data_IF_322423076503
#
_entry.id   IF_322423076503
#
_cell.length_a   1.000
_cell.length_b   1.000
_cell.length_c   1.000
_cell.angle_alpha   90.00
_cell.angle_beta   90.00
_cell.angle_gamma   90.00
#
_symmetry.space_group_name_H-M   'P 1'
#
loop_
_entity.id
_entity.type
_entity.pdbx_description
1 polymer ?
#
# COMPACT_ATOMS: atom_id res chain seq x y z
N UNK A 1 -7.88 20.52 2.82
CA UNK A 1 -7.13 19.83 4.17
C UNK A 1 -8.56 18.43 4.39
N UNK A 2 -7.86 17.52 4.51
CA UNK A 2 -8.25 16.24 4.72
C UNK A 2 -8.22 16.35 6.72
N UNK A 3 -9.91 15.59 7.01
CA UNK A 3 -10.31 15.58 8.32
C UNK A 3 -10.13 14.21 8.62
N UNK A 4 -9.59 13.68 9.40
CA UNK A 4 -9.35 11.76 9.34
C UNK A 4 -10.75 11.72 10.17
N UNK A 5 -11.59 10.32 9.94
CA UNK A 5 -12.87 10.04 10.53
C UNK A 5 -12.61 9.34 11.83
N UNK A 6 -13.50 9.61 12.80
CA UNK A 6 -13.35 8.90 14.14
C UNK A 6 -13.55 7.39 14.12
N UNK A 7 -12.79 7.09 15.30
CA UNK A 7 -13.29 5.79 15.54
C UNK A 7 -14.16 5.48 15.93
N UNK A 8 -15.62 4.53 15.96
CA UNK A 8 -15.70 3.89 15.44
C UNK A 8 -16.09 4.04 14.28
N UNK A 9 -15.52 3.70 12.73
CA UNK A 9 -16.17 4.31 11.25
C UNK A 9 -16.95 3.03 10.84
N UNK A 10 -17.71 3.02 10.24
CA UNK A 10 -18.52 2.24 9.26
C UNK A 10 -19.19 3.03 8.13
N UNK A 11 -18.85 2.26 6.74
CA UNK A 11 -19.09 3.45 5.66
C UNK A 11 -20.90 2.91 5.35
N UNK A 12 -21.33 3.95 4.95
CA UNK A 12 -22.67 3.93 5.13
C UNK A 12 -23.14 4.10 2.91
N UNK A 13 -22.14 4.05 2.50
CA UNK A 13 -21.72 4.49 1.19
C UNK A 13 -22.20 3.22 0.12
N UNK A 14 -21.40 1.44 1.35
CA UNK A 14 -21.18 0.73 0.55
C UNK A 14 -22.57 -0.28 0.69
N UNK A 15 -22.48 -1.40 -0.29
CA UNK A 15 -23.19 -2.32 0.49
C UNK A 15 -23.18 -3.71 0.86
N UNK A 16 -22.81 -3.04 2.28
CA UNK A 16 -22.11 -4.24 3.51
C UNK A 16 -22.83 -5.77 3.35
N UNK A 17 -21.81 -6.64 2.78
CA UNK A 17 -22.43 -8.05 2.93
C UNK A 17 -22.46 -7.87 5.07
N UNK A 18 -24.34 -7.24 5.34
CA UNK A 18 -24.45 -7.29 6.33
C UNK A 18 -24.67 -8.65 6.56
N UNK A 19 -24.76 -9.27 8.11
CA UNK A 19 -24.06 -8.83 9.31
C UNK A 19 -22.52 -8.61 8.77
N UNK A 20 -22.12 -7.88 9.54
CA UNK A 20 -20.20 -7.46 9.87
C UNK A 20 -19.97 -8.41 10.62
N UNK A 21 -18.50 -8.89 10.41
CA UNK A 21 -17.99 -10.50 11.82
C UNK A 21 -18.08 -10.03 12.58
N UNK A 22 -18.44 -10.51 14.22
CA UNK A 22 -18.10 -10.33 14.98
C UNK A 22 -16.29 -11.07 15.55
N UNK A 23 -15.93 -10.15 16.64
CA UNK A 23 -14.50 -10.00 16.85
C UNK A 23 -14.55 -11.72 17.43
N UNK A 24 -14.79 -12.77 17.74
CA UNK A 24 -15.14 -14.15 18.03
C UNK A 24 -14.66 -14.60 16.76
N UNK A 25 -15.68 -14.38 16.12
CA UNK A 25 -15.48 -14.94 14.28
C UNK A 25 -14.09 -14.52 13.81
N UNK A 26 -13.82 -13.31 13.89
CA UNK A 26 -12.80 -12.90 13.17
C UNK A 26 -11.15 -13.52 14.04
N UNK A 27 -11.36 -13.37 15.01
CA UNK A 27 -9.98 -14.17 15.75
C UNK A 27 -9.90 -15.66 15.96
N UNK A 28 -11.44 -16.64 15.54
CA UNK A 28 -11.08 -18.24 15.49
C UNK A 28 -11.57 -18.04 13.89
N UNK A 29 -11.37 -17.46 12.82
CA UNK A 29 -11.31 -17.61 11.20
C UNK A 29 -10.00 -18.31 11.17
N UNK A 30 -10.46 -19.78 10.47
CA UNK A 30 -9.52 -20.44 10.01
C UNK A 30 -8.21 -20.41 8.92
N UNK A 31 -9.15 -19.17 7.81
CA UNK A 31 -8.37 -18.85 6.69
C UNK A 31 -7.64 -17.51 6.99
N UNK A 32 -6.09 -18.03 7.58
CA UNK A 32 -5.47 -16.95 7.49
C UNK A 32 -4.49 -16.97 6.37
N UNK A 33 -4.97 -15.42 6.03
CA UNK A 33 -3.83 -14.83 5.08
C UNK A 33 -2.70 -14.73 5.17
N UNK A 34 -2.68 -14.22 6.48
CA UNK A 34 -1.04 -13.85 6.77
C UNK A 34 -1.46 -13.63 8.93
N UNK A 35 0.12 -13.36 9.33
CA UNK A 35 0.08 -13.77 10.67
C UNK A 35 1.27 -13.56 11.03
N UNK A 36 1.85 -12.54 11.49
CA UNK A 36 2.83 -12.09 12.73
C UNK A 36 2.92 -12.21 13.74
N UNK A 37 3.88 -11.77 14.76
CA UNK A 37 3.38 -11.47 16.36
C UNK A 37 2.46 -10.70 16.69
N UNK A 38 2.38 -9.27 16.33
CA UNK A 38 1.59 -8.38 16.67
C UNK A 38 0.17 -7.87 15.80
N UNK A 39 0.43 -8.74 14.49
CA UNK A 39 -1.03 -8.58 13.52
C UNK A 39 -1.46 -9.64 12.60
N UNK A 40 -2.38 -9.85 12.28
CA UNK A 40 -3.07 -10.97 12.00
C UNK A 40 -4.36 -10.30 10.49
N UNK A 41 -4.38 -10.74 9.37
CA UNK A 41 -4.76 -11.15 8.36
C UNK A 41 -6.14 -12.11 7.80
N UNK A 42 -7.03 -11.87 7.92
CA UNK A 42 -7.97 -12.99 7.99
C UNK A 42 -8.41 -13.00 6.82
N UNK A 43 -9.26 -14.36 5.91
CA UNK A 43 -10.41 -13.95 5.16
C UNK A 43 -11.48 -14.53 5.64
N UNK A 44 -12.59 -13.72 5.90
CA UNK A 44 -13.75 -14.55 6.79
C UNK A 44 -14.99 -14.99 5.66
N UNK A 45 -14.39 -14.44 4.67
CA UNK A 45 -15.77 -15.14 3.28
C UNK A 45 -15.09 -14.19 1.95
N UNK A 46 -15.35 -14.65 0.79
CA UNK A 46 -15.22 -14.67 0.07
C UNK A 46 -15.08 -13.19 -0.61
N UNK A 47 -16.01 -12.25 0.15
CA UNK A 47 -15.95 -10.67 0.02
C UNK A 47 -14.99 -10.09 1.38
N UNK A 48 -15.10 -10.47 2.03
CA UNK A 48 -14.61 -9.54 3.38
C UNK A 48 -13.01 -10.22 3.94
N UNK A 49 -12.17 -9.84 3.73
CA UNK A 49 -10.82 -9.70 5.03
C UNK A 49 -11.05 -9.19 6.06
N UNK A 50 -10.53 -8.83 6.89
CA UNK A 50 -10.00 -8.46 8.15
C UNK A 50 -8.86 -8.17 8.71
N UNK A 51 -8.00 -7.81 8.56
CA UNK A 51 -6.14 -6.73 9.32
C UNK A 51 -7.19 -6.36 10.71
N UNK A 52 -5.81 -7.18 11.79
CA UNK A 52 -5.90 -6.96 12.95
C UNK A 52 -4.88 -6.63 13.91
N UNK A 53 -4.62 -6.64 14.76
CA UNK A 53 -3.61 -6.62 15.76
C UNK A 53 -3.23 -5.19 16.33
N UNK A 54 -2.17 -5.59 17.49
CA UNK A 54 -1.13 -4.43 18.20
C UNK A 54 -0.84 -3.32 16.56
N UNK A 55 -0.19 -3.59 15.97
CA UNK A 55 0.71 -3.15 15.26
C UNK A 55 -0.50 -2.54 13.99
N UNK A 56 -1.71 -3.14 13.51
CA UNK A 56 -2.56 -2.50 12.63
C UNK A 56 -2.68 -0.89 12.86
N UNK A 57 -2.57 0.20 12.35
CA UNK A 57 -2.77 1.58 11.88
C UNK A 57 -3.82 1.67 11.49
N UNK A 58 -4.83 2.96 11.94
CA UNK A 58 -5.92 3.45 11.79
C UNK A 58 -5.48 3.99 10.20
N UNK A 59 -3.86 4.77 10.33
CA UNK A 59 -3.65 5.10 8.96
C UNK A 59 -4.03 4.78 7.57
N UNK A 60 -4.16 3.02 7.78
CA UNK A 60 -4.52 2.32 6.51
C UNK A 60 -6.16 2.64 6.41
N UNK A 61 -6.90 2.46 7.23
CA UNK A 61 -7.74 2.83 7.05
C UNK A 61 -8.19 4.67 6.75
N UNK A 62 -8.05 5.37 7.18
CA UNK A 62 -8.11 6.85 6.54
C UNK A 62 -7.26 6.71 5.40
N UNK A 63 -6.68 6.21 4.48
CA UNK A 63 -6.11 6.00 3.46
C UNK A 63 -7.42 5.32 2.41
N UNK A 64 -7.80 4.51 2.69
CA UNK A 64 -8.72 3.66 2.31
C UNK A 64 -9.86 4.62 1.53
N UNK A 65 -10.44 4.90 3.18
CA UNK A 65 -11.65 6.58 3.03
C UNK A 65 -11.48 7.48 2.01
N UNK A 66 -9.90 7.96 2.09
CA UNK A 66 -9.11 8.84 1.17
C UNK A 66 -9.45 8.64 -0.72
N UNK A 67 -8.81 7.46 -0.85
CA UNK A 67 -8.72 7.13 -1.94
C UNK A 67 -10.35 6.72 -2.89
N UNK A 68 -11.28 6.38 -1.51
CA UNK A 68 -12.80 6.40 -2.31
C UNK A 68 -13.05 7.66 -2.27
N UNK A 69 -12.79 8.61 -1.60
CA UNK A 69 -13.81 10.12 -1.93
C UNK A 69 -13.05 10.83 -3.00
N UNK A 70 -11.78 10.31 -3.39
CA UNK A 70 -11.09 11.70 -4.17
C UNK A 70 -10.04 10.91 -5.39
N UNK A 71 -10.01 9.61 -4.82
CA UNK A 71 -9.25 8.97 -6.22
C UNK A 71 -9.92 7.70 -6.18
N UNK A 72 -11.22 7.50 -6.54
CA UNK A 72 -11.78 5.86 -6.81
C UNK A 72 -11.50 5.00 -7.95
N UNK A 73 -10.65 5.87 -8.63
CA UNK A 73 -10.34 4.93 -10.00
C UNK A 73 -9.17 4.17 -9.41
N UNK A 74 -8.82 4.66 -8.24
CA UNK A 74 -7.08 3.71 -7.64
C UNK A 74 -7.31 2.51 -7.66
N UNK A 75 -6.90 1.64 -7.67
CA UNK A 75 -7.60 0.09 -7.17
C UNK A 75 -6.99 -0.28 -6.14
N UNK A 76 -7.94 -0.11 -4.93
CA UNK A 76 -7.64 -0.28 -3.51
C UNK A 76 -8.47 -0.54 -3.09
N UNK A 77 -8.96 -1.68 -1.86
CA UNK A 77 -9.78 -2.37 -1.25
C UNK A 77 -10.75 -1.37 -0.46
N UNK A 78 -11.93 -1.64 -0.71
CA UNK A 78 -12.76 -0.84 0.28
C UNK A 78 -12.95 -0.81 1.39
N UNK A 79 -13.38 -0.13 2.63
CA UNK A 79 -12.85 -0.39 3.77
C UNK A 79 -14.96 -0.51 4.73
N UNK A 80 -15.18 -1.31 4.52
CA UNK A 80 -16.26 -1.44 5.41
C UNK A 80 -16.73 -1.11 6.86
N UNK A 81 -15.46 -1.22 7.74
CA UNK A 81 -15.34 -0.42 9.27
C UNK A 81 -14.05 -0.60 9.69
N UNK A 82 -13.84 0.28 10.83
CA UNK A 82 -12.63 0.49 11.27
C UNK A 82 -13.29 0.48 12.63
N UNK A 83 -12.65 -0.01 13.60
CA UNK A 83 -12.79 -0.43 15.17
C UNK A 83 -11.90 -0.68 15.75
N UNK A 84 -11.84 -0.21 17.01
CA UNK A 84 -10.53 -0.51 18.50
C UNK A 84 -11.31 -1.54 19.55
N UNK A 85 -10.67 -2.38 19.85
CA UNK A 85 -10.92 -3.44 20.56
C UNK A 85 -9.90 -3.48 21.38
N UNK A 86 -10.40 -2.87 23.09
CA UNK A 86 -9.04 -3.32 23.76
C UNK A 86 -8.06 -2.36 23.56
N UNK A 87 -6.42 -3.63 23.10
CA UNK A 87 -5.23 -2.84 22.15
C UNK A 87 -5.48 -2.80 21.32
N UNK A 88 -6.01 -3.33 20.15
CA UNK A 88 -6.11 -3.67 18.57
C UNK A 88 -7.02 -2.98 17.45
N UNK A 89 -6.58 -2.62 16.62
CA UNK A 89 -7.57 -1.89 15.73
C UNK A 89 -7.90 -3.13 14.74
N UNK A 90 -9.21 -3.31 13.84
CA UNK A 90 -9.72 -4.08 13.20
C UNK A 90 -10.49 -3.25 12.09
N UNK A 91 -10.07 -3.37 10.47
CA UNK A 91 -9.87 -3.08 9.66
C UNK A 91 -10.96 -4.39 8.84
N UNK A 92 -12.12 -3.75 8.56
CA UNK A 92 -12.71 -5.01 7.89
C UNK A 92 -12.89 -4.58 6.80
N UNK A 93 -12.51 -4.83 5.28
CA UNK A 93 -12.39 -4.13 4.32
C UNK A 93 -12.69 -5.10 2.99
N UNK A 94 -12.72 -5.30 1.91
CA UNK A 94 -13.19 -6.04 0.67
C UNK A 94 -12.18 -6.73 0.57
N UNK A 95 -12.06 -7.97 0.13
CA UNK A 95 -11.21 -9.00 -0.15
C UNK A 95 -11.44 -8.37 -1.34
N UNK A 96 -9.97 -7.85 -2.17
CA UNK A 96 -9.64 -8.18 -3.44
C UNK A 96 -9.40 -9.60 -3.94
N UNK A 97 -10.31 -10.50 -5.38
CA UNK A 97 -10.55 -11.26 -5.61
C UNK A 97 -8.97 -11.67 -6.09
N UNK A 98 -8.05 -12.45 -6.39
CA UNK A 98 -6.92 -12.78 -7.37
C UNK A 98 -6.29 -14.02 -6.85
N UNK A 99 -4.94 -13.60 -7.55
CA UNK A 99 -3.52 -14.46 -7.16
C UNK A 99 -2.59 -13.53 -6.71
N UNK A 100 -1.87 -13.60 -5.43
CA UNK A 100 -1.10 -12.45 -5.10
C UNK A 100 0.37 -12.37 -6.29
N UNK A 101 1.05 -11.18 -6.50
CA UNK A 101 1.75 -11.15 -8.22
C UNK A 101 2.98 -12.17 -8.08
N UNK A 102 3.52 -12.24 -6.74
CA UNK A 102 4.49 -13.40 -6.70
C UNK A 102 4.49 -14.25 -6.82
N UNK A 103 3.44 -15.09 -6.42
CA UNK A 103 2.85 -16.53 -6.81
C UNK A 103 2.88 -16.76 -8.17
N UNK A 104 1.94 -15.90 -9.33
CA UNK A 104 1.94 -16.22 -10.71
C UNK A 104 2.83 -15.90 -11.35
N UNK A 105 3.99 -14.46 -10.88
CA UNK A 105 5.05 -14.22 -11.60
C UNK A 105 6.11 -15.16 -12.42
N UNK A 106 6.10 -16.23 -11.88
CA UNK A 106 7.00 -17.13 -12.66
C UNK A 106 6.24 -17.97 -13.30
N UNK A 107 5.17 -17.53 -13.72
CA UNK A 107 4.20 -18.41 -14.72
C UNK A 107 3.88 -17.37 -15.58
N UNK A 108 4.23 -16.42 -15.37
CA UNK A 108 3.64 -15.28 -16.82
C UNK A 108 4.83 -15.39 -17.81
N UNK A 109 4.18 -15.44 -19.31
CA UNK A 109 5.11 -14.78 -20.16
C UNK A 109 5.39 -13.20 -20.36
N UNK A 110 6.58 -13.28 -21.18
CA UNK A 110 7.28 -12.14 -21.48
C UNK A 110 5.99 -10.92 -21.43
N UNK A 111 5.31 -11.29 -22.84
CA UNK A 111 4.47 -10.36 -23.05
C UNK A 111 3.09 -9.99 -21.99
N UNK A 112 2.53 -10.87 -20.95
CA UNK A 112 2.12 -10.45 -19.99
C UNK A 112 2.69 -9.87 -18.96
N UNK A 113 4.10 -9.66 -18.72
CA UNK A 113 5.08 -9.12 -17.53
C UNK A 113 4.54 -7.90 -17.82
N UNK A 114 5.17 -7.40 -19.56
CA UNK A 114 5.28 -6.26 -19.56
C UNK A 114 3.93 -5.35 -19.68
N UNK A 115 2.20 -6.60 -19.95
CA UNK A 115 1.50 -6.06 -19.78
C UNK A 115 0.94 -5.60 -18.26
N UNK A 116 1.42 -6.39 -17.30
CA UNK A 116 1.41 -5.99 -16.21
C UNK A 116 2.31 -4.50 -15.81
N UNK A 117 3.59 -4.43 -16.37
CA UNK A 117 4.69 -3.06 -15.62
C UNK A 117 3.53 -1.84 -16.21
N UNK A 118 2.76 -2.00 -17.43
CA UNK A 118 2.32 -1.16 -18.17
C UNK A 118 0.65 -0.32 -17.26
N UNK A 119 0.34 -1.63 -16.86
CA UNK A 119 -1.37 -1.22 -16.06
C UNK A 119 -0.57 -0.85 -14.21
N UNK A 120 0.89 -1.17 -14.00
CA UNK A 120 1.43 -0.63 -12.72
C UNK A 120 1.56 0.64 -12.63
N UNK A 121 2.16 1.33 -14.04
CA UNK A 121 3.03 2.44 -14.64
C UNK A 121 1.65 2.94 -14.39
N UNK A 122 0.44 2.77 -15.31
CA UNK A 122 -1.23 3.87 -15.13
C UNK A 122 -1.33 3.80 -13.50
N UNK A 123 -1.17 3.09 -12.99
CA UNK A 123 -1.72 3.35 -11.53
C UNK A 123 -0.84 3.71 -10.74
N UNK A 124 0.68 3.86 -10.73
CA UNK A 124 1.13 5.13 -9.74
C UNK A 124 1.23 6.03 -10.77
N UNK A 125 1.07 6.38 -11.95
CA UNK A 125 0.69 7.53 -12.38
C UNK A 125 -0.43 8.30 -11.84
N UNK A 126 -1.58 8.00 -11.93
CA UNK A 126 -2.69 8.30 -11.37
C UNK A 126 -3.17 8.42 -9.59
N UNK A 127 -1.91 7.67 -8.91
CA UNK A 127 -1.73 7.84 -7.57
C UNK A 127 -0.82 9.07 -7.26
N UNK A 128 0.27 9.73 -8.41
CA UNK A 128 1.09 10.91 -8.66
C UNK A 128 0.18 11.89 -8.66
N UNK A 129 -0.79 11.67 -9.55
CA UNK A 129 -2.06 12.76 -9.60
C UNK A 129 -2.96 12.98 -8.38
N UNK A 130 -2.85 11.93 -8.03
CA UNK A 130 -3.96 12.77 -6.50
C UNK A 130 -3.25 13.85 -5.55
N UNK A 131 -4.03 14.71 -5.85
CA UNK A 131 -3.88 16.15 -5.15
C UNK A 131 -3.43 16.14 -3.73
N UNK A 132 -2.13 16.33 -3.45
CA UNK A 132 -1.85 16.26 -1.66
C UNK A 132 -2.94 17.50 -1.42
N UNK A 133 -3.96 17.00 -0.04
CA UNK A 133 -4.75 17.67 0.62
C UNK A 133 -4.00 18.99 1.37
N UNK A 134 -2.65 18.72 1.62
CA UNK A 134 -2.00 19.87 2.24
C UNK A 134 -0.69 20.37 1.14
N UNK A 135 -0.93 21.53 0.93
CA UNK A 135 0.08 22.67 0.18
C UNK A 135 1.57 22.14 0.36
N UNK A 136 2.28 21.83 -0.90
CA UNK A 136 3.79 21.60 -1.06
C UNK A 136 3.62 20.02 -0.22
N UNK A 137 3.06 19.71 0.71
CA UNK A 137 3.87 18.48 2.15
C UNK A 137 4.11 17.41 1.43
N UNK A 138 5.15 16.53 2.05
CA UNK A 138 5.27 15.22 1.93
C UNK A 138 5.19 14.37 3.27
N UNK A 139 4.42 13.35 3.42
CA UNK A 139 4.42 12.84 4.59
C UNK A 139 2.66 12.16 4.81
N UNK A 140 2.22 11.75 5.97
CA UNK A 140 1.22 10.97 5.85
C UNK A 140 -0.20 11.79 5.87
N UNK A 141 -1.29 10.85 5.61
CA UNK A 141 -2.95 11.72 5.31
C UNK A 141 -3.28 12.30 6.24
N UNK A 142 -2.90 12.05 7.66
CA UNK A 142 -3.08 13.04 8.50
C UNK A 142 -2.14 14.52 8.67
N UNK A 143 -1.25 14.60 8.17
CA UNK A 143 -0.63 15.77 8.46
C UNK A 143 0.93 15.27 9.20
N UNK A 144 1.27 13.91 9.20
CA UNK A 144 2.14 13.48 10.46
C UNK A 144 3.33 13.16 8.92
N UNK A 145 4.19 12.44 10.17
CA UNK A 145 5.49 12.31 9.35
C UNK A 145 5.56 11.00 8.83
N UNK A 146 6.43 10.60 8.25
CA UNK A 146 6.81 9.28 7.16
C UNK A 146 6.50 7.87 8.26
N UNK A 147 5.25 6.98 7.85
CA UNK A 147 4.76 5.79 8.54
C UNK A 147 5.88 4.96 7.70
N UNK A 148 7.52 4.88 7.73
CA UNK A 148 7.81 3.81 7.47
C UNK A 148 9.34 3.61 8.32
N UNK A 149 10.28 2.71 8.43
CA UNK A 149 10.86 2.12 10.10
C UNK A 149 12.41 3.08 9.39
N UNK A 150 12.37 3.04 7.97
CA UNK A 150 13.75 3.90 7.99
C UNK A 150 13.56 5.40 8.49
N UNK A 151 13.12 6.18 8.95
CA UNK A 151 12.56 7.17 9.46
C UNK A 151 11.96 7.15 10.93
N UNK A 152 11.76 5.89 11.17
CA UNK A 152 11.80 5.27 13.19
C UNK A 152 13.01 6.23 14.08
N UNK A 153 12.32 7.05 14.92
CA UNK A 153 13.17 7.51 15.44
C UNK A 153 12.96 7.22 17.27
N UNK A 154 14.53 6.68 18.19
CA UNK A 154 13.45 6.99 19.59
C UNK A 154 13.43 7.86 20.51
N UNK A 155 13.89 8.99 19.78
CA UNK A 155 14.04 9.63 21.03
C UNK A 155 13.64 11.04 20.37
N UNK A 156 12.87 11.24 20.10
CA UNK A 156 11.79 13.03 19.95
C UNK A 156 10.48 12.37 20.43
N UNK A 157 10.07 13.44 20.47
CA UNK A 157 8.29 13.88 20.62
C UNK A 157 8.09 13.57 19.85
N UNK A 158 7.79 13.28 18.59
CA UNK A 158 7.60 12.69 17.21
C UNK A 158 8.10 11.44 17.06
N UNK A 159 7.31 10.60 16.39
CA UNK A 159 7.91 9.00 15.94
C UNK A 159 8.69 8.91 14.83
N UNK A 160 8.47 9.80 13.65
CA UNK A 160 8.92 9.99 12.61
C UNK A 160 9.17 11.31 12.01
N UNK A 161 9.96 11.79 10.39
CA UNK A 161 10.65 12.52 10.10
C UNK A 161 10.06 12.93 9.47
N UNK A 162 9.77 14.52 8.62
CA UNK A 162 9.18 15.10 7.52
C UNK A 162 8.97 16.95 8.09
N UNK A 163 8.27 17.01 7.24
CA UNK A 163 7.68 17.13 5.63
C UNK A 163 9.28 17.99 4.48
N UNK A 164 8.63 17.99 3.10
CA UNK A 164 9.38 18.25 2.21
C UNK A 164 8.62 18.98 0.88
N UNK A 165 8.91 19.60 -0.19
CA UNK A 165 8.54 20.41 -1.39
C UNK A 165 9.19 20.25 -2.66
N UNK A 166 8.40 19.08 -3.82
CA UNK A 166 8.58 19.52 -5.61
C UNK A 166 9.29 19.02 -6.78
N UNK A 167 7.69 18.75 -7.99
CA UNK A 167 7.84 17.93 -8.98
C UNK A 167 7.86 18.04 -10.26
N UNK A 168 8.66 18.82 -11.07
CA UNK A 168 8.39 19.87 -12.39
C UNK A 168 8.66 18.83 -13.89
N UNK A 169 9.02 17.96 -13.89
CA UNK A 169 10.03 17.83 -14.70
C UNK A 169 9.94 16.32 -15.44
N UNK A 170 8.33 15.45 -15.31
CA UNK A 170 8.83 14.11 -15.89
C UNK A 170 7.48 13.87 -16.56
N UNK A 171 6.86 13.96 -17.20
CA UNK A 171 5.73 13.87 -18.26
C UNK A 171 6.08 14.45 -19.51
N UNK A 172 6.71 12.93 -20.12
CA UNK A 172 6.87 13.10 -21.71
C UNK A 172 7.06 11.68 -22.07
N UNK A 173 5.73 11.29 -22.70
CA UNK A 173 5.78 10.13 -23.88
C UNK A 173 5.78 8.28 -22.88
N UNK A 174 4.59 7.51 -23.42
CA UNK A 174 4.50 7.41 -24.84
C UNK A 174 3.27 6.54 -24.61
N UNK A 175 2.54 5.81 -25.57
CA UNK A 175 1.03 5.42 -25.67
C UNK A 175 1.11 4.17 -26.74
N UNK A 176 0.83 2.73 -25.87
CA UNK A 176 0.06 1.69 -26.13
C UNK A 176 0.57 0.69 -27.44
N UNK A 177 -0.01 -0.86 -26.93
CA UNK A 177 -0.52 -1.59 -27.55
C UNK A 177 0.17 -3.00 -26.58
N UNK A 178 -1.34 -3.73 -26.80
CA UNK A 178 -1.24 -5.46 -26.89
C UNK A 178 -2.30 -5.94 -26.59
N UNK A 179 -2.90 -7.06 -27.33
CA UNK A 179 -4.20 -7.59 -26.85
C UNK A 179 -3.24 -9.24 -26.06
N UNK A 180 -3.81 -9.67 -24.97
CA UNK A 180 -2.95 -10.23 -24.29
C UNK A 180 -4.26 -10.87 -23.14
N UNK A 181 -3.91 -11.82 -22.26
CA UNK A 181 -4.63 -12.16 -21.18
C UNK A 181 -4.73 -10.65 -20.30
N UNK A 182 -5.98 -9.93 -20.33
CA UNK A 182 -5.94 -8.78 -19.38
C UNK A 182 -6.06 -9.00 -17.90
N UNK A 183 -5.45 -8.58 -17.03
CA UNK A 183 -5.21 -8.61 -15.33
C UNK A 183 -5.86 -7.35 -15.02
N UNK A 184 -6.59 -7.49 -14.35
CA UNK A 184 -6.93 -6.49 -13.05
C UNK A 184 -6.23 -6.83 -11.39
N UNK A 185 -5.26 -5.38 -11.73
CA UNK A 185 -4.80 -4.89 -10.58
C UNK A 185 -5.29 -4.44 -9.10
N UNK A 186 -5.59 -5.02 -8.05
CA UNK A 186 -5.65 -4.61 -6.89
C UNK A 186 -4.40 -3.91 -5.86
N UNK A 187 -4.16 -3.15 -5.48
CA UNK A 187 -2.94 -2.29 -4.18
C UNK A 187 -3.57 -2.51 -2.72
N UNK A 188 -2.78 -3.13 -2.33
CA UNK A 188 -2.93 -3.72 -0.90
C UNK A 188 -2.01 -3.39 -0.07
N UNK A 189 -2.70 -2.95 1.58
CA UNK A 189 -1.87 -2.91 2.68
C UNK A 189 -1.36 -1.53 2.43
N UNK A 190 -1.95 -0.57 2.74
CA UNK A 190 -1.99 0.88 2.42
C UNK A 190 -1.51 1.88 3.95
N UNK A 191 -1.49 0.85 4.78
CA UNK A 191 -0.75 1.24 6.78
C UNK A 191 0.31 2.58 6.54
N UNK A 192 1.20 2.19 5.59
CA UNK A 192 1.96 3.44 4.90
C UNK A 192 2.02 4.63 3.75
N UNK A 193 0.58 4.01 3.59
CA UNK A 193 0.12 5.46 2.14
C UNK A 193 0.70 7.36 2.75
N UNK A 194 1.05 7.35 2.06
CA UNK A 194 1.55 9.23 1.94
C UNK A 194 2.21 9.63 0.66
N UNK A 195 2.60 10.94 0.75
CA UNK A 195 3.37 11.45 -0.48
C UNK A 195 4.46 11.82 -0.07
N UNK A 196 5.21 10.95 -0.44
CA UNK A 196 6.83 10.80 -0.26
C UNK A 196 7.57 10.93 -1.68
N UNK A 197 8.64 11.45 -1.74
CA UNK A 197 9.47 11.65 -2.73
C UNK A 197 9.94 10.95 -3.71
N UNK A 198 9.64 11.18 -5.14
CA UNK A 198 9.49 10.36 -6.38
C UNK A 198 10.76 8.98 -6.40
N UNK A 199 11.49 9.05 -5.73
CA UNK A 199 12.59 8.19 -5.37
C UNK A 199 11.90 6.89 -4.68
N UNK A 200 10.59 7.02 -3.37
CA UNK A 200 10.50 6.23 -2.46
C UNK A 200 9.50 5.12 -3.20
N UNK A 201 9.09 5.23 -4.45
CA UNK A 201 8.00 4.00 -5.11
C UNK A 201 9.11 3.13 -5.37
N UNK A 202 10.07 3.34 -5.96
CA UNK A 202 11.20 2.76 -6.80
C UNK A 202 11.79 1.82 -5.79
N UNK A 203 12.44 2.49 -4.32
CA UNK A 203 13.01 1.85 -3.59
C UNK A 203 12.16 0.80 -3.10
N UNK A 204 10.92 1.15 -2.75
CA UNK A 204 9.28 0.00 -1.98
C UNK A 204 9.48 -1.08 -2.92
N UNK A 205 9.72 -1.22 -4.17
CA UNK A 205 9.15 -1.96 -5.15
C UNK A 205 10.50 -2.94 -5.61
N UNK A 206 11.44 -2.40 -5.36
CA UNK A 206 13.14 -2.88 -5.61
C UNK A 206 13.32 -3.63 -4.46
N UNK A 207 12.33 -3.29 -3.25
CA UNK A 207 12.95 -4.21 -1.93
C UNK A 207 12.85 -5.09 -2.31
N UNK A 208 14.06 -6.40 -1.61
CA UNK A 208 13.56 -7.38 -2.22
C UNK A 208 12.42 -8.60 -0.93
N UNK A 209 11.36 -7.60 -0.38
CA UNK A 209 10.54 -8.60 0.98
C UNK A 209 9.59 -9.54 0.49
N UNK A 210 9.47 -9.50 -0.69
CA UNK A 210 8.85 -10.64 -1.36
C UNK A 210 9.21 -11.43 -2.43
N UNK A 211 10.50 -10.74 -2.89
CA UNK A 211 11.06 -11.82 -4.28
C UNK A 211 11.88 -12.40 -3.91
N UNK A 212 12.12 -13.58 -3.98
CA UNK A 212 13.45 -14.63 -3.87
C UNK A 212 14.80 -13.52 -4.74
N UNK A 213 15.77 -13.25 -3.71
CA UNK A 213 17.10 -13.15 -4.53
C UNK A 213 18.16 -13.81 -6.01
N UNK A 214 18.33 -13.35 -7.16
CA UNK A 214 18.19 -13.93 -8.03
C UNK A 214 17.69 -14.84 -9.41
N UNK A 215 16.61 -15.41 -8.88
CA UNK A 215 15.61 -16.21 -9.81
C UNK A 215 14.48 -15.19 -10.49
N UNK A 216 14.23 -14.07 -9.71
CA UNK A 216 12.96 -12.86 -10.52
C UNK A 216 13.52 -11.83 -11.09
N UNK A 217 13.17 -11.83 -12.20
CA UNK A 217 13.20 -10.82 -13.07
C UNK A 217 12.46 -9.19 -12.15
N UNK A 218 11.72 -9.38 -11.52
CA UNK A 218 11.07 -8.00 -11.22
C UNK A 218 11.84 -6.87 -10.19
N UNK A 219 12.73 -7.47 -9.90
CA UNK A 219 13.85 -6.28 -9.38
C UNK A 219 14.23 -5.30 -10.65
N UNK A 220 14.20 -6.52 -11.41
CA UNK A 220 15.26 -5.10 -12.68
C UNK A 220 14.24 -4.83 -13.94
N UNK A 221 12.78 -5.07 -13.47
CA UNK A 221 11.21 -4.72 -14.12
C UNK A 221 10.66 -3.53 -13.79
N UNK A 222 11.50 -3.17 -12.14
CA UNK A 222 10.62 -2.24 -11.56
C UNK A 222 11.25 -0.86 -12.18
N UNK A 223 11.94 -0.70 -12.94
CA UNK A 223 12.50 0.65 -14.15
C UNK A 223 11.64 0.81 -15.07
N UNK A 224 10.51 -0.60 -15.61
CA UNK A 224 9.44 -0.53 -16.28
C UNK A 224 8.09 0.29 -15.88
N UNK A 225 7.94 0.41 -14.38
CA UNK A 225 6.82 1.11 -14.37
C UNK A 225 7.43 2.37 -13.07
N UNK A 226 8.34 2.20 -12.55
CA UNK A 226 8.70 3.64 -11.88
C UNK A 226 10.21 4.29 -11.97
N UNK A 227 9.83 5.66 -11.50
CA UNK A 227 11.64 6.18 -12.60
C UNK A 227 12.62 5.58 -11.72
N UNK A 228 13.89 5.42 -12.12
CA UNK A 228 14.72 4.47 -11.32
C UNK A 228 15.83 6.15 -10.94
N UNK A 229 16.20 5.90 -9.73
CA UNK A 229 16.89 6.89 -8.94
C UNK A 229 18.03 6.18 -8.00
N UNK A 230 19.13 5.33 -8.71
CA UNK A 230 19.89 5.04 -8.74
C UNK A 230 21.26 5.51 -7.91
N UNK A 231 21.33 6.93 -7.62
CA UNK A 231 21.77 7.13 -6.39
C UNK A 231 21.06 7.32 -4.53
N UNK A 232 20.25 7.48 -4.86
CA UNK A 232 19.06 7.60 -3.95
C UNK A 232 18.85 6.31 -3.29
N UNK A 233 18.54 5.09 -4.64
CA UNK A 233 18.42 3.82 -3.84
C UNK A 233 19.50 3.19 -3.49
N UNK A 234 21.10 3.80 -3.53
CA UNK A 234 22.21 3.34 -3.08
C UNK A 234 22.21 3.80 -1.81
N UNK A 235 22.02 5.25 -1.94
CA UNK A 235 21.69 5.94 -0.35
C UNK A 235 20.67 4.78 0.89
N UNK A 236 19.48 4.90 -0.17
CA UNK A 236 18.43 4.17 0.79
C UNK A 236 18.92 2.81 1.79
N UNK A 237 19.69 1.88 0.36
CA UNK A 237 20.42 0.44 0.79
C UNK A 237 21.34 0.75 2.00
N UNK A 238 22.44 1.75 1.96
CA UNK A 238 23.43 2.32 2.78
C UNK A 238 22.46 2.52 4.18
N UNK A 239 21.22 3.69 4.44
CA UNK A 239 20.85 3.58 5.71
C UNK A 239 20.30 2.51 5.73
N UNK A 240 19.23 1.31 5.30
CA UNK A 240 18.58 0.61 5.71
C UNK A 240 19.46 -0.68 6.32
N UNK A 241 20.66 -0.84 5.46
CA UNK A 241 21.68 -1.45 5.81
C UNK A 241 22.39 -1.32 7.09
N UNK A 242 22.69 0.15 7.70
CA UNK A 242 23.08 0.78 8.52
C UNK A 242 22.34 0.65 10.06
N UNK A 243 20.91 0.66 9.46
CA UNK A 243 19.78 0.49 10.50
C UNK A 243 19.41 -1.01 10.79
N UNK A 244 20.20 -2.05 10.06
CA UNK A 244 19.84 -3.37 10.50
C UNK A 244 21.24 -3.78 11.25
N UNK A 245 22.29 -3.44 11.41
CA UNK A 245 23.04 -3.58 11.90
C UNK A 245 24.21 -4.58 11.70
N UNK A 246 24.37 -4.84 10.18
CA UNK A 246 25.31 -5.32 10.08
C UNK A 246 26.74 -4.99 9.96
#
# INVERSE_FOLDING_TARGET
MWEPVSIPFQSDSLSLPLPLPTIDEIRTCPNILWECYSSKVVAVNDAVVVKFGRMVDASEGQALIYLERYAPEIPAPRLYAMFKSSSEIFLIMQRAPGIQLDKIWPSLTESEKIDISIKLRQVFDDMQQVKCPWPDFFGDLGGGGVQDHLFYSPDTANRYLGPFYGEAAFIAGFIDDQSGRSFDIILVDWANAGWYPGYWEFFRAASPMGFEYGEDDWFWRAQEFLQVWPAELALMRMIDKDNRGY
#
